data_IF_045869525377
#
_entry.id   IF_045869525377
#
_cell.length_a   1.000
_cell.length_b   1.000
_cell.length_c   1.000
_cell.angle_alpha   90.00
_cell.angle_beta   90.00
_cell.angle_gamma   90.00
#
_symmetry.space_group_name_H-M   'P 1'
#
loop_
_entity.id
_entity.type
_entity.pdbx_description
1 polymer ?
#
# COMPACT_ATOMS: atom_id res chain seq x y z
N UNK A 1 -20.35 -9.34 -2.14
CA UNK A 1 -21.14 -8.84 -3.19
C UNK A 1 -19.80 -7.69 -3.80
N UNK A 2 -19.09 -8.24 -5.34
CA UNK A 2 -18.39 -8.13 -5.98
C UNK A 2 -17.87 -6.63 -6.31
N UNK A 3 -17.04 -5.86 -6.19
CA UNK A 3 -16.94 -4.29 -6.43
C UNK A 3 -17.34 -4.06 -8.06
N UNK A 4 -17.90 -4.92 -8.73
CA UNK A 4 -18.54 -4.94 -9.76
C UNK A 4 -19.88 -4.47 -9.76
N UNK A 5 -20.43 -5.61 -8.96
CA UNK A 5 -21.97 -5.22 -8.08
C UNK A 5 -22.32 -3.95 -7.54
N UNK A 6 -20.97 -3.07 -6.96
CA UNK A 6 -21.36 -1.78 -5.95
C UNK A 6 -20.92 -0.57 -6.83
N UNK A 7 -20.06 -1.00 -7.89
CA UNK A 7 -20.01 -0.05 -8.97
C UNK A 7 -21.65 0.13 -10.14
N UNK A 8 -22.28 -1.25 -10.15
CA UNK A 8 -23.54 -1.09 -11.18
C UNK A 8 -24.48 -0.32 -10.45
N UNK A 9 -24.40 -0.72 -8.75
CA UNK A 9 -25.43 -0.11 -7.82
C UNK A 9 -25.04 1.63 -7.99
N UNK A 10 -23.52 2.42 -7.60
CA UNK A 10 -23.34 3.15 -7.56
C UNK A 10 -24.05 4.34 -9.25
N UNK A 11 -23.89 3.20 -10.17
CA UNK A 11 -23.84 3.97 -11.84
C UNK A 11 -25.47 3.97 -11.93
N UNK A 12 -26.10 3.34 -11.20
CA UNK A 12 -27.63 3.33 -11.11
C UNK A 12 -28.27 4.14 -10.52
N UNK A 13 -27.72 4.62 -9.24
CA UNK A 13 -28.36 5.52 -8.55
C UNK A 13 -27.95 7.03 -8.85
N UNK A 14 -26.73 7.09 -9.60
CA UNK A 14 -26.39 8.37 -10.35
C UNK A 14 -27.00 8.74 -11.45
N UNK A 15 -27.40 7.43 -12.16
CA UNK A 15 -28.77 7.67 -13.20
C UNK A 15 -29.83 8.15 -12.70
N UNK A 16 -30.43 7.67 -11.81
CA UNK A 16 -31.55 8.09 -11.29
C UNK A 16 -31.65 9.25 -10.71
N UNK A 17 -30.14 9.38 -10.04
CA UNK A 17 -30.22 11.54 -9.34
C UNK A 17 -30.33 12.18 -10.96
N UNK A 18 -29.89 11.72 -11.62
CA UNK A 18 -29.68 13.13 -13.31
C UNK A 18 -30.90 12.56 -13.55
N UNK A 19 -31.96 11.75 -13.68
CA UNK A 19 -33.29 12.05 -13.98
C UNK A 19 -33.79 12.28 -13.41
N UNK A 20 -33.97 12.61 -12.05
CA UNK A 20 -34.89 13.98 -10.89
C UNK A 20 -34.50 15.16 -11.01
N UNK A 21 -33.22 15.22 -11.49
CA UNK A 21 -32.20 16.68 -11.64
C UNK A 21 -33.30 17.21 -13.05
N UNK A 22 -33.70 16.49 -14.26
CA UNK A 22 -33.99 16.77 -15.47
C UNK A 22 -35.37 16.97 -15.33
N UNK A 23 -36.03 15.85 -14.55
CA UNK A 23 -37.57 16.01 -14.15
C UNK A 23 -38.23 17.35 -13.68
N UNK A 24 -36.91 17.78 -12.49
CA UNK A 24 -37.39 18.78 -11.72
C UNK A 24 -37.23 20.20 -12.61
N UNK A 25 -36.14 20.10 -13.16
CA UNK A 25 -35.94 21.08 -14.59
C UNK A 25 -36.71 21.30 -15.42
N UNK A 26 -37.83 20.37 -15.78
CA UNK A 26 -39.25 20.60 -16.59
C UNK A 26 -40.50 21.64 -16.21
N UNK A 27 -39.67 21.45 -14.32
CA UNK A 27 -40.85 22.23 -13.91
C UNK A 27 -40.70 23.42 -13.81
N UNK A 28 -39.19 24.18 -14.03
CA UNK A 28 -39.12 25.40 -13.71
C UNK A 28 -37.30 25.18 -13.49
N UNK A 29 -36.85 26.67 -13.90
CA UNK A 29 -35.26 26.76 -13.83
C UNK A 29 -34.90 27.16 -12.10
N UNK A 30 -36.24 27.60 -11.58
CA UNK A 30 -36.31 27.84 -9.95
C UNK A 30 -36.18 26.82 -9.18
N UNK A 31 -36.48 25.68 -9.49
CA UNK A 31 -36.49 24.44 -8.54
C UNK A 31 -35.57 24.29 -7.94
N UNK A 32 -35.64 24.19 -6.33
CA UNK A 32 -34.45 24.63 -6.05
C UNK A 32 -33.96 22.99 -5.31
N UNK A 33 -35.07 21.69 -5.82
CA UNK A 33 -34.52 20.19 -5.40
C UNK A 33 -33.27 20.13 -6.31
N UNK A 34 -33.99 20.38 -7.71
CA UNK A 34 -32.64 20.25 -8.63
C UNK A 34 -31.30 20.92 -8.65
N UNK A 35 -31.42 22.05 -7.72
CA UNK A 35 -29.77 22.71 -7.79
C UNK A 35 -29.43 22.42 -6.28
N UNK A 36 -29.80 21.65 -5.43
CA UNK A 36 -29.62 20.84 -4.16
C UNK A 36 -28.71 19.31 -4.79
N UNK A 37 -29.45 18.25 -5.68
CA UNK A 37 -28.95 17.65 -6.11
C UNK A 37 -27.99 17.37 -7.20
N UNK A 38 -27.86 18.63 -7.90
CA UNK A 38 -26.82 18.95 -8.55
C UNK A 38 -25.32 19.11 -7.69
N UNK A 39 -25.73 19.90 -6.30
CA UNK A 39 -24.32 20.21 -5.36
C UNK A 39 -24.38 18.73 -4.60
N UNK A 40 -25.17 17.97 -3.58
CA UNK A 40 -25.27 16.82 -3.60
C UNK A 40 -24.23 15.85 -4.59
N UNK A 41 -24.46 15.43 -5.81
CA UNK A 41 -23.54 14.92 -7.15
C UNK A 41 -22.31 15.31 -7.24
N UNK A 42 -22.02 16.59 -6.72
CA UNK A 42 -20.68 17.12 -7.32
C UNK A 42 -19.82 16.81 -5.51
N UNK A 43 -20.57 16.87 -4.80
CA UNK A 43 -20.03 16.43 -3.13
C UNK A 43 -19.27 15.12 -3.40
N UNK A 44 -20.30 14.38 -3.75
CA UNK A 44 -19.86 12.45 -3.81
C UNK A 44 -18.71 12.44 -4.24
N UNK A 45 -18.30 12.13 -5.72
CA UNK A 45 -17.27 12.15 -5.88
C UNK A 45 -15.66 12.66 -5.59
N UNK A 46 -15.89 14.07 -4.80
CA UNK A 46 -15.36 14.91 -3.67
C UNK A 46 -15.00 13.97 -2.44
N UNK A 47 -16.30 13.22 -1.95
CA UNK A 47 -16.14 12.69 -0.61
C UNK A 47 -15.54 11.26 -1.18
N UNK A 48 -15.69 10.60 -2.39
CA UNK A 48 -14.90 9.29 -3.04
C UNK A 48 -13.32 9.35 -3.18
N UNK A 49 -13.48 10.83 -3.77
CA UNK A 49 -11.70 10.64 -4.13
C UNK A 49 -10.98 10.97 -2.39
N UNK A 50 -11.16 11.62 -1.50
CA UNK A 50 -10.33 11.96 -0.33
C UNK A 50 -10.02 10.48 -0.03
N UNK A 51 -10.63 9.51 -0.35
CA UNK A 51 -10.66 8.02 0.58
C UNK A 51 -9.20 6.98 -0.29
N UNK A 52 -8.98 7.27 -1.56
CA UNK A 52 -7.84 6.84 -2.46
C UNK A 52 -6.42 7.50 -1.89
N UNK A 53 -6.26 8.76 -1.38
CA UNK A 53 -5.03 8.87 -1.62
C UNK A 53 -4.56 8.61 -0.06
N UNK A 54 -5.03 8.26 0.82
CA UNK A 54 -4.01 7.75 2.26
C UNK A 54 -2.70 6.88 1.93
N UNK A 55 -2.61 6.41 0.58
CA UNK A 55 -1.84 5.01 1.14
C UNK A 55 -0.52 4.89 -0.14
N UNK A 56 0.06 6.28 -0.21
CA UNK A 56 0.74 6.04 -1.03
C UNK A 56 2.04 6.40 -0.18
N UNK A 57 2.89 5.82 0.30
CA UNK A 57 4.55 6.00 1.12
C UNK A 57 5.10 6.84 0.27
N UNK A 58 5.79 7.67 0.89
CA UNK A 58 7.22 8.74 0.59
C UNK A 58 7.99 8.28 1.48
N UNK A 59 9.55 8.11 0.46
CA UNK A 59 10.86 7.91 1.34
C UNK A 59 10.97 9.52 2.17
N UNK A 60 11.36 9.04 3.41
CA UNK A 60 11.62 10.61 4.39
C UNK A 60 13.23 10.17 4.59
N UNK A 61 14.15 11.08 4.73
CA UNK A 61 15.23 11.15 5.13
C UNK A 61 15.30 10.48 6.79
N UNK A 62 14.39 10.83 7.64
CA UNK A 62 14.02 9.62 8.86
C UNK A 62 14.41 7.75 8.47
N UNK A 63 13.77 7.28 7.23
CA UNK A 63 14.07 6.35 6.83
C UNK A 63 15.75 5.66 7.02
N UNK A 64 16.83 6.71 6.59
CA UNK A 64 17.87 6.07 6.25
C UNK A 64 18.60 5.50 7.51
N UNK A 65 19.46 4.44 6.72
CA UNK A 65 19.69 3.64 8.08
C UNK A 65 21.33 3.92 7.88
N UNK A 66 21.72 5.27 7.55
CA UNK A 66 23.26 5.35 6.90
C UNK A 66 24.28 4.60 6.55
N UNK A 67 23.18 3.61 5.66
CA UNK A 67 24.32 2.99 4.67
C UNK A 67 23.30 2.88 3.31
N UNK A 68 23.87 3.55 2.12
CA UNK A 68 23.73 4.09 0.62
C UNK A 68 23.23 3.08 0.21
N UNK A 69 23.48 1.86 0.10
CA UNK A 69 23.05 0.56 -0.32
C UNK A 69 21.74 0.04 0.34
N UNK A 70 21.48 0.10 1.48
CA UNK A 70 19.96 -0.38 1.95
C UNK A 70 19.03 0.87 1.54
N UNK A 71 19.93 2.25 2.02
CA UNK A 71 18.48 3.31 1.57
C UNK A 71 18.48 3.29 0.05
N UNK A 72 18.82 2.48 -0.70
CA UNK A 72 18.51 2.24 -2.07
C UNK A 72 17.39 0.81 -1.80
N UNK A 73 17.28 0.01 -1.24
CA UNK A 73 17.12 -1.18 -0.91
C UNK A 73 15.75 -0.75 -0.23
N UNK A 74 15.09 0.35 0.63
CA UNK A 74 14.38 0.64 1.32
C UNK A 74 13.36 1.52 0.38
N UNK A 75 14.08 2.33 -0.34
CA UNK A 75 13.47 3.18 -1.59
C UNK A 75 12.55 2.49 -2.46
N UNK A 76 13.39 1.64 -2.71
CA UNK A 76 12.76 0.45 -4.49
C UNK A 76 11.96 -0.32 -3.25
N UNK A 77 11.88 -1.04 -2.13
CA UNK A 77 10.59 -1.49 -1.58
C UNK A 77 9.45 -0.57 -1.25
N UNK A 78 9.47 0.44 -0.70
CA UNK A 78 8.71 1.95 -0.74
C UNK A 78 7.96 1.84 -2.12
N UNK A 79 8.78 1.64 -3.33
CA UNK A 79 8.32 1.85 -4.31
C UNK A 79 7.73 1.06 -4.91
N UNK A 80 7.92 -0.31 -4.75
CA UNK A 80 6.93 -1.68 -4.76
C UNK A 80 5.86 -1.27 -4.26
N UNK A 81 5.97 -1.65 -2.93
CA UNK A 81 4.76 -1.45 -2.19
C UNK A 81 3.74 -0.50 -2.13
N UNK A 82 4.61 0.62 -2.80
CA UNK A 82 3.31 2.16 -3.77
C UNK A 82 2.61 1.31 -5.04
N UNK A 83 3.42 0.58 -5.64
CA UNK A 83 3.27 -0.39 -7.22
C UNK A 83 1.99 -1.14 -6.89
N UNK A 84 2.16 -2.65 -5.86
CA UNK A 84 0.96 -3.25 -5.07
C UNK A 84 -0.41 -2.73 -4.74
N UNK A 85 0.27 -0.87 -3.96
CA UNK A 85 -1.12 -0.23 -3.77
C UNK A 85 -1.98 0.03 -4.66
N UNK A 86 -0.84 0.79 -5.67
CA UNK A 86 -1.53 1.25 -7.02
C UNK A 86 -2.45 -0.33 -7.55
N UNK A 87 -1.84 -0.69 -8.34
CA UNK A 87 -2.21 -2.45 -9.10
C UNK A 87 -4.04 -2.50 -8.44
N UNK A 88 -4.59 -2.48 -6.87
CA UNK A 88 -5.11 -2.53 -6.30
C UNK A 88 -6.23 -1.41 -6.65
N UNK A 89 -5.81 -0.20 -6.57
CA UNK A 89 -6.96 0.93 -5.66
C UNK A 89 -7.55 1.47 -7.23
N UNK A 90 -6.68 1.07 -8.81
CA UNK A 90 -7.19 0.67 -10.32
C UNK A 90 -7.55 -0.30 -10.09
N UNK A 91 -8.06 -1.16 -9.54
CA UNK A 91 -8.48 -2.21 -10.00
C UNK A 91 -8.12 -2.86 -11.53
N UNK A 92 -6.26 -2.90 -11.03
CA UNK A 92 -5.97 -3.22 -12.47
C UNK A 92 -6.02 -4.94 -13.29
N UNK A 93 -6.65 -5.91 -12.15
CA UNK A 93 -7.37 -6.42 -12.79
C UNK A 93 -6.05 -7.96 -11.82
N UNK A 94 -6.44 -9.00 -11.53
CA UNK A 94 -5.46 -10.42 -10.49
C UNK A 94 -4.52 -10.24 -11.14
N UNK A 95 -4.15 -10.74 -12.44
CA UNK A 95 -2.53 -11.20 -12.57
C UNK A 95 -2.26 -9.76 -12.25
N UNK A 96 -1.99 -8.35 -12.51
CA UNK A 96 -1.12 -7.35 -12.16
C UNK A 96 -1.11 -7.30 -10.46
N UNK A 97 -1.86 -7.77 -9.93
CA UNK A 97 -2.12 -7.23 -8.12
C UNK A 97 -1.14 -8.41 -8.10
N UNK A 98 -1.58 -9.67 -8.48
CA UNK A 98 -0.71 -11.11 -8.07
C UNK A 98 0.73 -10.74 -8.68
N UNK A 99 1.37 -10.01 -9.55
CA UNK A 99 2.56 -9.70 -10.00
C UNK A 99 2.82 -9.00 -9.33
N UNK A 100 2.86 -7.99 -8.97
CA UNK A 100 2.99 -6.52 -7.87
C UNK A 100 3.19 -6.85 -6.73
N UNK A 101 2.63 -8.12 -6.40
CA UNK A 101 2.69 -8.36 -4.77
C UNK A 101 3.75 -9.49 -4.86
N UNK A 102 4.29 -10.20 -6.17
CA UNK A 102 5.19 -11.14 -6.06
C UNK A 102 6.34 -10.46 -6.77
N UNK A 103 6.79 -9.17 -7.38
CA UNK A 103 7.90 -8.60 -7.10
C UNK A 103 8.09 -8.09 -5.30
N UNK A 104 7.01 -7.71 -4.90
CA UNK A 104 7.50 -6.94 -3.50
C UNK A 104 8.10 -8.08 -2.56
N UNK A 105 7.65 -9.38 -2.34
CA UNK A 105 8.08 -10.38 -1.79
C UNK A 105 9.45 -10.89 -2.11
N UNK A 106 9.66 -11.00 -3.10
CA UNK A 106 10.98 -11.49 -4.02
C UNK A 106 12.28 -10.48 -3.17
N UNK A 107 11.49 -9.29 -3.84
CA UNK A 107 12.70 -8.16 -3.17
C UNK A 107 12.39 -8.15 -1.83
N UNK A 108 11.84 -8.22 -1.34
CA UNK A 108 11.92 -8.14 0.62
C UNK A 108 12.83 -9.52 0.85
N UNK A 109 12.94 -10.44 -0.02
CA UNK A 109 13.76 -11.74 -0.18
C UNK A 109 15.58 -11.60 -0.03
N UNK A 110 15.55 -10.80 -1.34
CA UNK A 110 16.60 -10.06 -1.71
C UNK A 110 17.09 -9.44 -0.64
N UNK A 111 16.47 -8.26 -0.10
CA UNK A 111 17.02 -7.12 0.46
C UNK A 111 17.39 -7.81 2.02
N UNK A 112 16.58 -8.48 2.40
CA UNK A 112 17.06 -9.35 3.73
C UNK A 112 18.46 -10.09 3.77
N UNK A 113 18.43 -10.87 2.48
CA UNK A 113 19.39 -11.30 2.75
C UNK A 113 21.09 -10.87 2.42
N UNK A 114 20.91 -9.88 1.36
CA UNK A 114 22.00 -9.03 1.91
C UNK A 114 22.22 -7.85 2.87
N UNK A 115 21.13 -7.76 3.46
CA UNK A 115 21.36 -6.98 5.02
C UNK A 115 21.51 -7.96 5.79
N UNK A 116 21.66 -9.30 6.18
CA UNK A 116 22.09 -10.22 6.95
C UNK A 116 23.70 -10.55 6.49
N UNK A 117 23.99 -10.51 4.93
CA UNK A 117 25.05 -10.76 4.77
C UNK A 117 25.76 -9.64 5.21
N UNK A 118 25.80 -8.18 5.21
CA UNK A 118 26.63 -6.69 5.52
C UNK A 118 26.79 -7.07 7.34
N UNK A 119 25.27 -7.55 7.92
CA UNK A 119 25.75 -7.97 9.15
C UNK A 119 26.80 -8.77 9.72
N UNK A 120 26.69 -9.89 8.76
CA UNK A 120 27.84 -10.99 9.44
C UNK A 120 29.07 -10.72 8.64
N UNK A 121 29.06 -10.11 7.57
CA UNK A 121 30.60 -9.86 7.31
C UNK A 121 31.23 -8.57 8.28
N UNK A 122 30.00 -8.07 8.95
CA UNK A 122 30.12 -6.60 10.04
C UNK A 122 31.06 -7.18 11.32
N UNK A 123 30.52 -8.20 11.71
CA UNK A 123 30.62 -9.01 12.90
C UNK A 123 29.27 -8.31 13.84
N UNK A 124 27.93 -8.00 13.66
CA UNK A 124 27.16 -7.15 14.02
C UNK A 124 26.53 -8.64 15.13
N UNK A 125 26.73 -8.02 16.06
CA UNK A 125 26.08 -8.93 17.78
C UNK A 125 24.90 -9.70 17.41
N UNK A 126 23.63 -8.84 17.10
CA UNK A 126 22.27 -9.39 17.34
C UNK A 126 21.83 -9.85 16.07
N UNK A 127 22.81 -10.07 14.97
CA UNK A 127 22.33 -11.03 13.83
C UNK A 127 21.28 -11.84 13.94
N UNK A 128 21.48 -13.18 14.66
CA UNK A 128 20.75 -14.16 14.86
C UNK A 128 19.50 -13.47 15.41
N UNK A 129 19.39 -12.23 16.30
CA UNK A 129 17.84 -11.53 16.64
C UNK A 129 17.06 -10.85 15.31
N UNK A 130 18.01 -10.57 15.01
CA UNK A 130 17.78 -9.66 13.44
C UNK A 130 16.99 -11.08 12.53
N UNK A 131 17.69 -11.49 11.79
CA UNK A 131 17.00 -12.99 11.43
C UNK A 131 15.69 -13.22 11.59
N UNK A 132 15.76 -13.76 13.31
CA UNK A 132 14.44 -14.15 13.44
C UNK A 132 13.06 -12.98 13.35
N UNK A 133 13.21 -11.97 13.29
CA UNK A 133 12.63 -10.78 12.89
C UNK A 133 12.12 -10.57 11.49
N UNK A 134 12.98 -10.95 10.44
CA UNK A 134 12.74 -11.56 9.15
C UNK A 134 12.15 -12.70 8.97
N UNK A 135 12.83 -13.70 9.58
CA UNK A 135 11.73 -15.12 9.27
C UNK A 135 10.39 -15.12 9.81
N UNK A 136 9.91 -14.27 10.65
CA UNK A 136 9.03 -13.59 10.95
C UNK A 136 7.70 -12.97 10.45
N UNK A 137 8.47 -11.89 9.36
CA UNK A 137 7.56 -11.30 8.42
C UNK A 137 7.64 -12.41 7.12
N UNK A 138 8.72 -13.01 7.05
CA UNK A 138 8.05 -14.17 5.62
C UNK A 138 7.61 -15.07 5.95
N UNK A 139 7.46 -15.68 6.84
CA UNK A 139 6.03 -16.24 7.40
C UNK A 139 4.46 -15.73 7.27
N UNK A 140 4.52 -14.13 7.99
CA UNK A 140 3.26 -13.27 7.63
C UNK A 140 2.78 -13.25 6.32
N UNK A 141 3.99 -13.18 5.24
CA UNK A 141 4.03 -12.72 4.16
C UNK A 141 3.17 -13.69 3.13
N UNK A 142 3.35 -15.47 3.76
CA UNK A 142 2.96 -16.41 3.21
C UNK A 142 2.12 -16.52 3.70
N UNK A 143 1.67 -16.03 4.60
CA UNK A 143 -0.08 -16.80 5.17
C UNK A 143 -0.85 -15.78 4.63
N UNK A 144 -0.63 -14.34 4.23
CA UNK A 144 -0.83 -13.27 3.28
C UNK A 144 -1.31 -13.47 2.06
N UNK A 145 -0.04 -13.96 1.17
CA UNK A 145 -0.26 -14.66 -0.08
C UNK A 145 -1.23 -15.70 -0.45
N UNK A 146 -1.09 -16.72 0.48
CA UNK A 146 -1.98 -17.74 1.00
C UNK A 146 -3.44 -17.58 1.20
N UNK A 147 -4.14 -16.04 1.77
CA UNK A 147 -5.23 -15.64 2.04
C UNK A 147 -5.52 -14.81 0.50
N UNK A 148 -4.95 -14.16 0.25
CA UNK A 148 -5.00 -13.33 -1.36
C UNK A 148 -5.33 -14.24 -2.27
N UNK A 149 -4.73 -15.54 -2.39
CA UNK A 149 -4.87 -16.76 -3.12
C UNK A 149 -6.52 -17.51 -2.96
N UNK A 150 -6.96 -17.31 -2.21
CA UNK A 150 -8.07 -17.81 -1.83
C UNK A 150 -9.26 -16.41 -1.65
N UNK A 151 -9.07 -15.24 -1.56
CA UNK A 151 -9.67 -14.28 -1.36
C UNK A 151 -9.97 -13.20 -2.48
N UNK A 152 -8.86 -13.19 -3.03
CA UNK A 152 -8.36 -12.33 -3.94
C UNK A 152 -8.23 -11.09 -3.78
N UNK A 153 -8.86 -9.93 -3.71
CA UNK A 153 -8.86 -8.35 -3.81
C UNK A 153 -9.81 -8.44 -2.26
N UNK A 154 -10.60 -9.22 -1.73
CA UNK A 154 -10.71 -9.07 -0.23
C UNK A 154 -9.95 -8.97 0.21
N UNK A 155 -9.10 -9.14 0.29
CA UNK A 155 -7.40 -9.26 1.24
C UNK A 155 -6.80 -8.10 1.24
N UNK A 156 -6.92 -7.55 0.76
CA UNK A 156 -5.96 -6.38 0.14
C UNK A 156 -5.89 -5.84 1.22
N UNK A 157 -6.51 -5.48 1.95
CA UNK A 157 -6.89 -3.85 2.70
C UNK A 157 -6.18 -4.40 4.00
N UNK A 158 -6.14 -5.42 4.27
CA UNK A 158 -5.21 -6.20 5.67
C UNK A 158 -3.84 -6.14 5.09
N UNK A 159 -3.49 -6.90 3.86
CA UNK A 159 -1.99 -7.05 3.30
C UNK A 159 -1.47 -5.68 2.88
N UNK A 160 -1.89 -4.97 2.60
CA UNK A 160 -1.54 -3.41 2.24
C UNK A 160 -1.03 -2.98 3.59
N UNK A 161 -2.20 -2.79 4.65
CA UNK A 161 -1.68 -2.22 6.17
C UNK A 161 -1.06 -3.01 6.55
N UNK A 162 -0.55 -3.96 6.80
CA UNK A 162 0.28 -5.09 7.17
C UNK A 162 1.92 -4.81 6.75
N UNK A 163 2.05 -4.84 5.23
CA UNK A 163 2.83 -4.91 4.71
C UNK A 163 3.92 -3.10 5.31
N UNK A 164 2.87 -2.12 4.62
CA UNK A 164 3.14 -0.51 5.21
C UNK A 164 3.70 -0.39 6.61
N UNK A 165 2.71 -0.98 7.77
CA UNK A 165 2.87 -0.89 8.86
C UNK A 165 4.59 -1.85 9.36
N UNK A 166 4.61 -2.79 8.68
CA UNK A 166 5.72 -3.42 9.41
C UNK A 166 6.65 -3.18 8.42
N UNK A 167 7.31 -2.93 7.46
CA UNK A 167 8.36 -2.15 6.48
C UNK A 167 8.74 -0.61 7.37
N UNK A 168 7.74 0.03 7.58
CA UNK A 168 8.09 1.42 8.12
C UNK A 168 8.55 0.82 9.60
N UNK A 169 7.95 0.52 10.35
CA UNK A 169 7.97 0.06 12.15
C UNK A 169 9.54 -0.65 11.60
N UNK A 170 9.92 -1.70 10.94
CA UNK A 170 11.23 -2.62 10.90
C UNK A 170 12.23 -1.37 10.82
N UNK A 171 12.01 -0.89 9.82
CA UNK A 171 13.40 0.46 9.15
C UNK A 171 13.89 1.26 10.78
N UNK A 172 12.25 1.64 11.05
CA UNK A 172 12.96 2.60 12.09
C UNK A 172 13.00 2.02 13.52
N UNK A 173 12.41 1.09 14.01
CA UNK A 173 13.23 -0.09 15.07
C UNK A 173 14.42 -0.53 14.81
N UNK A 174 14.26 -1.92 14.29
CA UNK A 174 15.06 -2.92 13.98
C UNK A 174 16.58 -2.24 13.29
N UNK A 175 16.17 -2.02 12.16
CA UNK A 175 17.28 -1.80 10.98
C UNK A 175 18.33 -0.45 11.57
N UNK A 176 17.50 0.57 12.48
CA UNK A 176 18.50 1.43 12.93
C UNK A 176 19.41 0.90 14.02
N UNK A 177 19.35 -0.09 14.60
CA UNK A 177 20.02 -0.67 15.67
C UNK A 177 21.34 -1.39 15.08
N UNK A 178 21.48 -1.41 13.68
CA UNK A 178 23.10 -1.65 13.21
C UNK A 178 23.73 -0.77 12.63
N UNK A 179 23.04 0.31 12.79
CA UNK A 179 23.41 1.60 12.03
C UNK A 179 25.02 2.20 12.58
N UNK A 180 24.80 2.36 13.21
CA UNK A 180 26.17 2.62 14.63
C UNK A 180 27.19 1.56 14.29
N UNK A 181 26.83 0.51 14.44
CA UNK A 181 28.12 -0.73 14.01
C UNK A 181 28.52 -0.93 12.58
N UNK A 182 27.98 -0.81 11.81
CA UNK A 182 28.06 -0.91 9.96
C UNK A 182 28.96 0.69 10.34
N UNK A 183 28.22 1.90 10.30
CA UNK A 183 29.07 2.97 10.35
C UNK A 183 30.80 3.21 10.40
N UNK A 184 30.71 2.38 11.89
CA UNK A 184 31.95 2.35 12.75
C UNK A 184 33.20 1.74 11.74
N UNK A 185 31.89 0.39 11.24
CA UNK A 185 33.34 -0.45 9.98
C UNK A 185 33.57 -0.05 8.35
N UNK A 186 33.15 1.19 8.45
CA UNK A 186 33.52 1.98 7.10
C UNK A 186 32.36 1.43 5.72
N UNK A 187 31.33 1.26 6.44
CA UNK A 187 30.28 0.69 5.80
C UNK A 187 29.05 1.44 5.56
N UNK A 188 28.94 2.37 4.08
CA UNK A 188 28.12 3.83 4.52
C UNK A 188 27.27 4.03 2.83
#
# INVERSE_FOLDING_TARGET
MTNRYKALIYAALIGLVTVVIFLGFLSGMDNKISWLLIALLILIPWLYSQRKNGRILKWKSEYSVGVKSLDLDHQKLITLLNQFNTAYDYDMGAEFEHQSLKELIEYTHYHFTREEELMSESGYPDLEAHKQQHQIMIEKIKEIEQKYEQIGHDAFEEVSKFLSDWLINHINGTDKQYTSHLNAKGIK
#
